data_IF_196198209997
#
_entry.id   IF_196198209997
#
_cell.length_a   1.000
_cell.length_b   1.000
_cell.length_c   1.000
_cell.angle_alpha   90.00
_cell.angle_beta   90.00
_cell.angle_gamma   90.00
#
_symmetry.space_group_name_H-M   'P 1'
#
loop_
_entity.id
_entity.type
_entity.pdbx_description
1 polymer ?
#
# COMPACT_ATOMS: atom_id res chain seq x y z
N UNK A 1 -3.57 20.87 -20.78
CA UNK A 1 -2.63 20.91 -19.65
C UNK A 1 -3.09 19.86 -19.00
N UNK A 2 -2.02 18.83 -18.92
CA UNK A 2 -2.34 17.49 -18.02
C UNK A 2 -2.26 18.17 -16.37
N UNK A 3 -3.24 17.35 -15.75
CA UNK A 3 -3.35 17.78 -14.26
C UNK A 3 -3.42 16.72 -13.81
N UNK A 4 -3.13 16.52 -12.27
CA UNK A 4 -2.87 15.50 -11.14
C UNK A 4 -3.88 14.19 -11.57
N UNK A 5 -5.07 15.16 -12.12
CA UNK A 5 -6.34 13.98 -12.38
C UNK A 5 -6.59 12.97 -13.45
N UNK A 6 -5.79 13.49 -14.37
CA UNK A 6 -5.51 13.19 -15.51
C UNK A 6 -4.41 11.68 -15.54
N UNK A 7 -3.17 11.86 -14.80
CA UNK A 7 -2.29 11.42 -14.36
C UNK A 7 -2.93 10.17 -13.50
N UNK A 8 -3.70 10.65 -12.71
CA UNK A 8 -4.14 9.54 -12.05
C UNK A 8 -5.12 8.29 -13.09
N UNK A 9 -5.52 9.14 -13.52
CA UNK A 9 -6.92 7.77 -14.50
C UNK A 9 -5.85 7.17 -15.57
N UNK A 10 -4.43 7.55 -16.11
CA UNK A 10 -3.42 6.93 -16.71
C UNK A 10 -2.80 5.84 -15.55
N UNK A 11 -2.54 6.17 -14.40
CA UNK A 11 -1.81 5.37 -13.53
C UNK A 11 -3.33 3.91 -12.90
N UNK A 12 -4.73 4.51 -13.03
CA UNK A 12 -5.65 3.53 -12.34
C UNK A 12 -6.03 2.38 -13.96
N UNK A 13 -5.60 3.11 -15.29
CA UNK A 13 -5.90 2.24 -16.43
C UNK A 13 -4.76 1.58 -16.29
N UNK A 14 -3.16 1.60 -16.32
CA UNK A 14 -2.52 1.14 -16.48
C UNK A 14 -2.12 -0.10 -15.24
N UNK A 15 -2.69 0.11 -14.11
CA UNK A 15 -2.81 -0.91 -12.90
C UNK A 15 -4.04 -1.95 -13.50
N UNK A 16 -5.11 -1.33 -14.02
CA UNK A 16 -6.03 -2.34 -14.88
C UNK A 16 -5.61 -3.25 -15.82
N UNK A 17 -5.12 -2.75 -16.49
CA UNK A 17 -4.34 -3.25 -18.05
C UNK A 17 -3.24 -4.19 -17.70
N UNK A 18 -2.58 -3.80 -15.84
CA UNK A 18 -1.28 -4.18 -16.23
C UNK A 18 -0.30 -3.84 -16.79
N UNK A 19 -0.45 -2.23 -17.25
CA UNK A 19 0.91 -1.89 -18.23
C UNK A 19 2.18 -1.48 -17.05
N UNK A 20 3.02 -1.89 -16.73
CA UNK A 20 3.66 -1.49 -16.17
C UNK A 20 4.86 -0.57 -16.86
N UNK A 21 5.29 -0.45 -18.17
CA UNK A 21 5.38 0.89 -18.74
C UNK A 21 4.99 1.74 -18.97
N UNK A 22 3.47 2.14 -18.19
CA UNK A 22 2.81 3.38 -18.20
C UNK A 22 2.63 3.83 -16.72
N UNK A 23 2.32 2.40 -16.20
CA UNK A 23 2.65 2.40 -14.54
C UNK A 23 4.02 3.66 -14.13
N UNK A 24 5.25 2.93 -14.54
CA UNK A 24 6.36 3.40 -14.35
C UNK A 24 7.34 4.53 -14.67
N UNK A 25 6.23 4.91 -15.74
CA UNK A 25 6.33 6.55 -16.19
C UNK A 25 5.23 7.47 -15.20
N UNK A 26 4.60 6.54 -15.07
CA UNK A 26 3.43 8.13 -14.41
C UNK A 26 3.73 7.85 -12.33
N UNK A 27 4.28 7.60 -12.04
CA UNK A 27 4.69 6.66 -10.60
C UNK A 27 6.28 6.56 -10.62
N UNK A 28 6.76 7.36 -9.76
CA UNK A 28 7.76 7.11 -8.75
C UNK A 28 7.63 6.14 -7.53
N UNK A 29 7.68 4.84 -8.27
CA UNK A 29 7.45 3.64 -7.45
C UNK A 29 8.38 3.54 -6.07
N UNK A 30 9.48 3.84 -6.67
CA UNK A 30 10.92 3.68 -5.52
C UNK A 30 11.17 4.84 -4.60
N UNK A 31 10.92 6.24 -4.59
CA UNK A 31 10.04 7.25 -3.41
C UNK A 31 8.69 6.89 -2.62
N UNK A 32 7.99 6.58 -3.59
CA UNK A 32 6.34 6.09 -2.75
C UNK A 32 6.82 4.84 -1.98
N UNK A 33 7.61 3.80 -2.48
CA UNK A 33 7.54 2.91 -1.30
C UNK A 33 9.01 2.97 -0.50
N UNK A 34 9.83 3.70 -0.53
CA UNK A 34 10.69 4.34 0.52
C UNK A 34 9.96 5.59 1.51
N UNK A 35 9.29 6.57 1.16
CA UNK A 35 8.70 7.44 1.55
C UNK A 35 7.62 6.60 2.28
N UNK A 36 6.72 5.75 2.07
CA UNK A 36 5.42 5.42 2.28
C UNK A 36 6.01 3.75 3.66
N UNK A 37 7.16 3.62 3.07
CA UNK A 37 7.97 2.68 4.55
C UNK A 37 8.58 3.41 5.58
N UNK A 38 8.86 4.25 5.60
CA UNK A 38 9.90 5.01 6.54
C UNK A 38 8.20 5.55 7.44
N UNK A 39 7.96 6.05 7.11
CA UNK A 39 6.37 7.20 7.54
C UNK A 39 5.37 6.45 8.24
N UNK A 40 5.32 4.92 7.70
CA UNK A 40 4.52 3.91 8.09
C UNK A 40 5.20 3.37 9.40
N UNK A 41 6.28 2.63 8.61
CA UNK A 41 6.96 2.00 10.49
C UNK A 41 7.15 2.91 11.40
N UNK A 42 7.84 4.53 11.95
CA UNK A 42 7.68 5.76 12.15
C UNK A 42 6.65 5.73 12.91
N UNK A 43 5.52 5.68 12.65
CA UNK A 43 4.20 6.00 12.91
C UNK A 43 3.82 4.63 13.85
N UNK A 44 3.78 3.71 13.19
CA UNK A 44 3.85 2.40 14.38
C UNK A 44 4.87 2.57 15.64
N UNK A 45 5.96 3.07 15.15
CA UNK A 45 6.80 2.92 16.59
C UNK A 45 6.59 3.77 17.43
N UNK A 46 6.34 5.30 17.31
CA UNK A 46 6.26 6.02 17.88
C UNK A 46 4.37 6.14 18.67
N UNK A 47 3.60 5.40 17.83
CA UNK A 47 2.49 4.71 18.46
C UNK A 47 2.60 3.31 19.11
N UNK A 48 3.46 2.82 19.08
CA UNK A 48 3.78 1.00 19.69
C UNK A 48 2.50 0.85 20.98
N UNK A 49 2.96 2.00 21.88
CA UNK A 49 2.32 1.52 23.05
C UNK A 49 0.32 1.14 23.57
N UNK A 50 0.05 2.11 22.23
CA UNK A 50 -1.05 2.34 21.52
C UNK A 50 -1.82 1.17 21.03
N UNK A 51 -0.91 0.81 20.47
CA UNK A 51 -0.85 -0.51 19.42
C UNK A 51 -0.77 -1.71 20.16
N UNK A 52 0.13 -1.80 21.20
CA UNK A 52 -0.19 -2.95 21.66
C UNK A 52 -1.11 -2.82 22.95
N UNK A 53 -2.35 -2.02 23.42
CA UNK A 53 -3.32 -1.81 23.81
C UNK A 53 -4.25 -2.43 22.99
N UNK A 54 -4.48 -2.21 22.01
CA UNK A 54 -5.35 -2.39 20.88
C UNK A 54 -5.21 -3.66 20.21
N UNK A 55 -3.71 -4.26 20.28
CA UNK A 55 -3.88 -5.86 18.98
C UNK A 55 -2.56 -6.37 20.67
N UNK A 56 -3.38 -6.79 21.51
CA UNK A 56 -2.58 -7.26 22.40
C UNK A 56 -1.64 -9.24 22.71
N UNK A 57 -2.59 -9.59 21.25
CA UNK A 57 -1.45 -10.61 21.17
C UNK A 57 -0.74 -10.50 19.69
N UNK A 58 -0.53 -9.33 19.18
CA UNK A 58 0.99 -8.76 18.23
C UNK A 58 1.83 -9.08 18.91
N UNK A 59 2.80 -9.96 18.39
CA UNK A 59 4.57 -9.65 19.44
C UNK A 59 4.73 -8.58 18.61
N UNK A 60 4.94 -7.37 17.55
CA UNK A 60 5.66 -6.38 17.28
C UNK A 60 5.76 -5.99 18.53
N UNK A 61 4.14 -5.31 18.73
CA UNK A 61 3.79 -4.26 19.59
C UNK A 61 4.14 -4.60 21.07
N UNK A 62 4.89 -5.83 21.54
CA UNK A 62 4.99 -5.87 22.76
C UNK A 62 6.73 -5.69 23.00
N UNK A 63 7.23 -5.73 22.11
CA UNK A 63 8.74 -5.53 22.03
C UNK A 63 8.85 -3.94 22.70
N UNK A 64 7.87 -3.05 22.06
CA UNK A 64 8.40 -2.06 22.42
C UNK A 64 8.86 -0.92 21.06
N UNK A 65 9.01 0.21 21.09
CA UNK A 65 9.27 1.19 20.06
C UNK A 65 10.61 1.48 19.54
N UNK A 66 11.36 1.33 20.68
CA UNK A 66 13.16 1.23 19.99
C UNK A 66 13.41 -0.48 19.60
N UNK A 67 12.51 -1.31 19.90
CA UNK A 67 13.04 -2.41 18.95
C UNK A 67 12.32 -2.46 18.00
N UNK A 68 11.37 -1.93 17.73
CA UNK A 68 10.45 -2.29 16.63
C UNK A 68 11.26 -1.11 15.31
N UNK A 69 12.01 -0.01 15.93
CA UNK A 69 12.27 0.77 14.91
C UNK A 69 13.71 0.22 14.69
N UNK A 70 14.20 -0.32 15.60
CA UNK A 70 15.81 -1.42 15.18
C UNK A 70 15.32 -2.50 14.31
N UNK A 71 14.33 -3.08 14.56
CA UNK A 71 13.44 -4.57 13.57
C UNK A 71 13.29 -3.77 11.95
N UNK A 72 12.87 -2.71 12.01
CA UNK A 72 12.32 -1.95 10.56
C UNK A 72 13.45 -1.34 9.85
N UNK A 73 14.31 -1.00 10.49
CA UNK A 73 16.14 -0.69 10.00
C UNK A 73 16.52 -1.72 9.69
N UNK A 74 16.82 -2.91 10.28
CA UNK A 74 17.28 -3.63 10.01
C UNK A 74 16.87 -4.62 8.94
N UNK A 75 15.43 -4.63 8.38
CA UNK A 75 15.01 -5.68 7.49
C UNK A 75 14.22 -4.60 6.48
N UNK A 76 14.73 -3.47 6.69
CA UNK A 76 13.82 -2.35 5.31
C UNK A 76 14.13 -3.07 4.06
N UNK A 77 14.99 -2.69 3.92
CA UNK A 77 15.37 -3.85 2.33
C UNK A 77 14.93 -5.04 2.05
N UNK A 78 14.43 -5.99 3.11
CA UNK A 78 13.83 -7.51 2.99
C UNK A 78 12.36 -6.92 2.32
N UNK A 79 11.92 -5.86 3.13
CA UNK A 79 10.46 -6.11 3.10
C UNK A 79 10.65 -4.60 1.97
N UNK A 80 11.17 -3.95 1.28
CA UNK A 80 10.74 -3.01 0.16
C UNK A 80 11.30 -4.16 -0.94
N UNK A 81 12.15 -4.75 -0.82
CA UNK A 81 12.32 -5.99 -1.90
C UNK A 81 11.22 -7.49 -1.92
N UNK A 82 10.34 -7.37 -1.20
CA UNK A 82 9.18 -8.49 -1.32
C UNK A 82 8.21 -7.40 -1.45
N UNK A 83 7.82 -6.26 -1.40
CA UNK A 83 6.99 -5.78 -1.78
C UNK A 83 7.20 -5.28 -3.29
N UNK A 84 8.23 -4.79 -3.68
CA UNK A 84 8.76 -5.30 -5.34
C UNK A 84 8.22 -6.34 -6.18
N UNK A 85 8.74 -7.04 -5.36
CA UNK A 85 8.73 -8.53 -5.92
C UNK A 85 6.83 -8.51 -6.71
N UNK A 86 6.10 -8.41 -5.16
CA UNK A 86 4.74 -8.63 -5.26
C UNK A 86 4.40 -7.53 -6.38
N UNK A 87 4.55 -6.70 -6.64
CA UNK A 87 4.13 -5.77 -7.51
C UNK A 87 4.37 -5.98 -8.99
N UNK A 88 5.92 -6.80 -9.01
CA UNK A 88 6.56 -7.34 -10.22
C UNK A 88 5.48 -8.40 -11.03
N UNK A 89 5.36 -9.31 -9.67
CA UNK A 89 4.10 -10.52 -10.06
C UNK A 89 2.94 -9.99 -10.02
N UNK A 90 2.18 -8.86 -9.91
CA UNK A 90 1.41 -8.61 -10.24
C UNK A 90 0.92 -7.84 -11.70
N UNK A 91 2.05 -7.44 -12.15
CA UNK A 91 2.05 -6.11 -13.56
C UNK A 91 2.72 -7.79 -14.87
N UNK A 92 3.36 -8.91 -14.54
CA UNK A 92 3.75 -9.96 -14.87
C UNK A 92 2.64 -10.96 -14.96
N UNK A 93 1.48 -10.84 -14.09
CA UNK A 93 0.54 -11.59 -13.89
C UNK A 93 0.67 -13.50 -13.68
N UNK A 94 1.94 -13.40 -13.22
CA UNK A 94 2.82 -14.35 -13.16
C UNK A 94 1.67 -15.24 -11.70
N UNK A 95 0.90 -14.25 -10.75
CA UNK A 95 -0.02 -14.53 -9.56
C UNK A 95 -1.23 -15.74 -9.68
N UNK A 96 -1.43 -15.61 -11.10
CA UNK A 96 -2.26 -16.91 -11.71
C UNK A 96 -2.48 -17.82 -11.86
N UNK A 97 -0.71 -18.60 -11.65
CA UNK A 97 -0.51 -19.49 -11.07
C UNK A 97 -0.36 -19.74 -9.59
N UNK A 98 -0.87 -19.39 -8.58
CA UNK A 98 -0.78 -18.89 -6.82
C UNK A 98 -1.25 -20.51 -7.00
N UNK A 99 -0.43 -21.44 -6.40
CA UNK A 99 -1.15 -22.33 -5.25
C UNK A 99 -1.71 -22.19 -3.98
N UNK A 100 -0.87 -21.14 -2.88
CA UNK A 100 -0.70 -21.20 -1.71
C UNK A 100 0.22 -20.56 -0.96
N UNK A 101 -0.02 -19.50 -0.14
CA UNK A 101 0.85 -18.95 0.36
C UNK A 101 2.27 -19.96 0.80
N UNK A 102 2.04 -20.51 1.24
CA UNK A 102 3.70 -21.87 1.76
C UNK A 102 4.33 -21.97 0.33
N UNK A 103 3.20 -22.47 -0.25
CA UNK A 103 4.12 -22.96 -1.59
C UNK A 103 4.99 -21.81 -2.55
N UNK A 104 3.95 -21.04 -2.74
CA UNK A 104 4.06 -19.46 -3.66
C UNK A 104 4.06 -18.43 -3.06
N UNK A 105 4.03 -17.88 -2.14
CA UNK A 105 4.03 -16.59 -1.28
C UNK A 105 4.14 -15.19 -2.09
N UNK A 106 4.93 -14.83 -2.74
CA UNK A 106 5.01 -13.69 -3.69
C UNK A 106 3.89 -13.60 -4.80
N UNK A 107 3.55 -14.59 -5.46
CA UNK A 107 2.45 -15.00 -6.29
C UNK A 107 1.13 -15.15 -5.38
N UNK A 108 1.01 -15.46 -4.61
CA UNK A 108 0.15 -15.59 -2.95
C UNK A 108 -0.50 -14.11 -2.58
N UNK A 109 0.56 -13.44 -2.44
CA UNK A 109 0.02 -11.68 -2.00
C UNK A 109 0.02 -11.24 -3.66
N UNK A 110 0.54 -11.54 -4.42
CA UNK A 110 0.15 -10.87 -5.80
C UNK A 110 -1.44 -10.91 -6.33
N UNK A 111 -1.48 -12.03 -6.07
CA UNK A 111 -3.56 -12.42 -6.07
C UNK A 111 -4.05 -11.64 -5.25
N UNK A 112 -3.88 -11.67 -3.84
CA UNK A 112 -4.14 -10.58 -2.80
C UNK A 112 -4.41 -9.55 -3.14
N UNK A 113 -3.45 -9.07 -3.73
CA UNK A 113 -3.39 -7.54 -4.07
C UNK A 113 -4.11 -7.29 -5.67
N UNK A 114 -4.49 -8.04 -6.38
CA UNK A 114 -5.21 -8.50 -7.61
C UNK A 114 -7.05 -7.98 -7.17
N UNK A 115 -6.83 -9.29 -6.44
CA UNK A 115 -8.51 -9.05 -5.57
C UNK A 115 -9.03 -8.06 -4.77
N UNK A 116 -8.00 -7.33 -4.40
CA UNK A 116 -8.38 -6.41 -3.31
C UNK A 116 -8.42 -4.89 -4.46
N UNK A 117 -7.37 -5.00 -5.64
CA UNK A 117 -7.59 -3.59 -6.36
C UNK A 117 -8.72 -3.99 -7.12
N UNK A 118 -9.05 -5.15 -7.90
CA UNK A 118 -10.81 -5.40 -8.18
C UNK A 118 -12.15 -5.32 -7.39
N UNK A 119 -11.86 -4.89 -6.26
CA UNK A 119 -13.05 -4.74 -5.34
C UNK A 119 -13.25 -3.09 -4.99
N UNK A 120 -12.28 -2.57 -5.45
CA UNK A 120 -12.33 -1.19 -5.04
C UNK A 120 -12.53 -0.22 -6.32
N UNK A 121 -13.44 1.00 -5.91
CA UNK A 121 -13.54 2.13 -7.22
C UNK A 121 -12.62 3.32 -6.70
N UNK A 122 -12.07 4.15 -7.16
CA UNK A 122 -11.45 5.64 -6.71
C UNK A 122 -12.58 6.65 -7.21
N UNK A 123 -12.82 7.58 -6.25
CA UNK A 123 -13.55 8.63 -6.19
C UNK A 123 -12.66 9.92 -6.03
N UNK A 124 -12.38 10.50 -7.27
CA UNK A 124 -11.27 11.81 -6.78
C UNK A 124 -12.13 12.76 -6.48
N UNK A 125 -11.35 13.39 -5.87
CA UNK A 125 -12.03 14.49 -4.36
C UNK A 125 -11.13 15.51 -4.98
N UNK A 126 -10.39 17.07 -3.94
CA UNK A 126 -10.17 18.08 -4.07
C UNK A 126 -8.68 17.69 -4.92
N UNK A 127 -8.38 18.65 -6.21
CA UNK A 127 -7.26 18.68 -6.05
C UNK A 127 -6.75 20.53 -6.36
N UNK A 128 -5.38 20.25 -5.46
CA UNK A 128 -4.82 21.41 -5.02
C UNK A 128 -3.23 21.31 -5.95
N UNK A 129 -3.37 22.64 -6.82
CA UNK A 129 -1.48 22.53 -7.51
C UNK A 129 -0.85 23.67 -6.77
N UNK A 130 0.38 23.76 -6.67
CA UNK A 130 1.05 24.99 -6.11
C UNK A 130 2.34 24.63 -7.03
N UNK A 131 2.93 25.45 -7.98
CA UNK A 131 3.97 25.61 -8.47
C UNK A 131 4.45 23.68 -9.30
N UNK A 132 5.33 23.35 -8.66
CA UNK A 132 5.67 22.01 -9.60
C UNK A 132 5.14 20.89 -8.13
N UNK A 133 4.12 20.93 -7.76
CA UNK A 133 3.83 19.92 -6.51
C UNK A 133 2.33 20.39 -6.43
N UNK A 134 1.30 19.20 -6.67
CA UNK A 134 0.28 19.05 -6.47
C UNK A 134 -0.06 18.03 -5.01
N UNK A 135 -1.45 18.23 -4.98
CA UNK A 135 -1.86 16.86 -4.16
C UNK A 135 -3.50 16.38 -4.46
N UNK A 136 -4.03 15.38 -4.92
CA UNK A 136 -5.08 15.20 -4.96
C UNK A 136 -5.86 14.18 -3.98
N UNK A 137 -6.86 14.55 -3.40
CA UNK A 137 -7.72 13.63 -2.73
C UNK A 137 -8.66 12.79 -3.47
N UNK A 138 -8.45 11.22 -3.13
CA UNK A 138 -8.95 10.18 -3.39
C UNK A 138 -9.43 9.45 -2.44
N UNK A 139 -10.77 8.95 -2.63
CA UNK A 139 -11.44 7.72 -1.93
C UNK A 139 -11.80 6.70 -2.98
N UNK A 140 -11.31 5.81 -2.23
CA UNK A 140 -11.20 4.31 -2.09
C UNK A 140 -12.74 3.46 -1.49
N UNK A 141 -13.35 3.45 -2.11
CA UNK A 141 -14.66 2.53 -1.81
C UNK A 141 -14.88 1.34 -2.50
N UNK A 142 -15.08 0.45 -1.54
CA UNK A 142 -15.01 -1.25 -1.53
C UNK A 142 -16.43 -1.45 -2.00
N UNK A 143 -16.68 -2.66 -3.23
CA UNK A 143 -17.76 -2.98 -3.59
C UNK A 143 -18.71 -3.88 -2.40
N UNK A 144 -19.68 -4.59 -2.95
CA UNK A 144 -20.11 -5.68 -2.11
C UNK A 144 -19.54 -6.84 -1.95
N UNK A 145 -18.19 -7.16 -2.64
CA UNK A 145 -17.79 -8.25 -2.70
C UNK A 145 -16.61 -8.41 -0.82
N UNK A 146 -16.67 -9.82 -0.76
CA UNK A 146 -15.72 -10.07 0.73
C UNK A 146 -14.38 -9.04 0.80
N UNK A 147 -13.64 -8.52 -0.35
CA UNK A 147 -13.01 -7.85 -0.19
C UNK A 147 -12.84 -6.32 -0.05
N UNK A 148 -14.32 -6.21 -1.40
CA UNK A 148 -14.94 -4.61 -1.09
C UNK A 148 -15.38 -4.32 0.30
N UNK A 149 -16.11 -5.05 0.66
CA UNK A 149 -16.33 -4.75 2.49
C UNK A 149 -15.30 -5.04 3.35
N UNK A 150 -14.44 -5.78 3.14
CA UNK A 150 -13.33 -5.63 4.08
C UNK A 150 -12.57 -4.26 4.16
N UNK A 151 -12.30 -3.74 2.87
CA UNK A 151 -12.03 -2.47 2.43
C UNK A 151 -12.84 -0.98 3.09
N UNK A 152 -13.98 -1.17 3.18
CA UNK A 152 -15.09 -0.41 2.94
C UNK A 152 -14.78 0.99 2.44
N UNK A 153 -14.34 1.93 3.25
CA UNK A 153 -14.00 3.31 2.36
C UNK A 153 -12.48 3.32 3.34
N UNK A 154 -11.21 4.36 2.40
CA UNK A 154 -10.11 4.56 2.81
C UNK A 154 -9.94 6.09 1.97
N UNK A 155 -9.37 6.85 2.29
CA UNK A 155 -9.48 8.60 1.95
C UNK A 155 -7.77 8.32 1.97
N UNK A 156 -7.24 8.84 0.65
CA UNK A 156 -5.92 9.04 0.71
C UNK A 156 -5.90 9.97 -0.04
N UNK A 157 -4.12 10.88 -0.05
CA UNK A 157 -4.48 12.41 0.31
C UNK A 157 -2.70 11.85 -0.97
N UNK A 158 -3.12 12.00 -2.00
CA UNK A 158 -1.68 11.70 -2.83
C UNK A 158 -1.09 12.83 -3.23
N UNK A 159 0.59 12.82 -3.54
CA UNK A 159 1.34 13.86 -4.06
C UNK A 159 1.72 13.61 -5.17
N UNK A 160 2.21 14.70 -5.66
CA UNK A 160 2.58 14.61 -7.02
C UNK A 160 3.61 15.56 -7.21
N UNK A 161 4.94 15.28 -8.07
CA UNK A 161 5.13 16.22 -8.06
C UNK A 161 5.59 16.64 -10.38
N UNK A 162 5.92 17.65 -10.47
CA UNK A 162 5.65 18.33 -11.77
C UNK A 162 7.65 17.96 -12.95
N UNK A 163 7.18 16.92 -13.52
CA UNK A 163 8.38 16.52 -14.42
C UNK A 163 7.95 17.12 -16.12
N UNK A 164 8.78 18.29 -16.41
CA UNK A 164 8.47 18.47 -17.77
C UNK A 164 6.81 18.94 -17.85
N UNK A 165 6.35 18.12 -18.55
CA UNK A 165 4.80 18.82 -18.80
C UNK A 165 3.92 17.82 -18.08
N UNK A 166 4.50 16.50 -17.44
CA UNK A 166 3.94 15.28 -16.98
C UNK A 166 3.91 15.22 -15.15
N UNK A 167 2.89 15.20 -14.29
CA UNK A 167 2.32 15.01 -13.24
C UNK A 167 3.26 13.26 -12.40
N UNK A 168 3.93 13.40 -11.89
CA UNK A 168 4.19 11.88 -11.28
C UNK A 168 4.01 11.65 -9.68
N UNK A 169 3.42 10.73 -9.76
CA UNK A 169 2.85 10.24 -8.02
C UNK A 169 3.83 9.70 -7.29
N UNK A 170 4.30 10.53 -6.42
CA UNK A 170 5.63 10.00 -5.21
C UNK A 170 5.46 9.63 -3.99
N UNK A 171 4.37 10.28 -3.52
CA UNK A 171 3.97 10.25 -2.09
C UNK A 171 2.72 10.00 -1.84
N UNK A 172 2.07 9.26 -0.39
CA UNK A 172 1.09 9.23 -0.20
C UNK A 172 1.14 9.88 1.38
N UNK A 173 0.43 11.46 1.24
CA UNK A 173 0.52 12.32 2.19
C UNK A 173 0.29 12.34 3.51
N UNK A 174 -0.64 11.12 3.87
CA UNK A 174 -1.82 10.93 5.03
C UNK A 174 -1.65 9.60 5.55
N UNK A 175 -0.45 8.98 5.26
CA UNK A 175 0.20 7.79 5.96
C UNK A 175 -0.36 7.24 7.59
N UNK A 176 -0.29 8.30 8.19
CA UNK A 176 -0.66 8.04 9.42
C UNK A 176 -2.44 8.35 9.81
N UNK A 177 -3.18 8.32 8.88
CA UNK A 177 -4.55 7.93 8.92
C UNK A 177 -4.85 6.79 8.15
N UNK A 178 -4.04 6.56 7.68
CA UNK A 178 -4.47 4.99 6.91
C UNK A 178 -3.81 3.92 7.40
N UNK A 179 -2.86 3.84 8.34
CA UNK A 179 -2.17 3.01 8.85
C UNK A 179 -3.24 2.42 10.07
N UNK A 180 -4.26 3.06 10.92
CA UNK A 180 -5.23 2.93 11.77
C UNK A 180 -6.37 1.65 11.07
N UNK A 181 -7.04 2.03 10.22
CA UNK A 181 -7.89 1.12 9.43
C UNK A 181 -7.07 0.18 8.52
N UNK A 182 -5.69 0.31 7.84
CA UNK A 182 -4.94 -0.91 7.68
C UNK A 182 -4.98 -1.81 8.66
N UNK A 183 -4.69 -1.51 9.62
CA UNK A 183 -4.26 -2.73 10.66
C UNK A 183 -5.30 -3.35 10.99
N UNK A 184 -6.70 -2.68 11.54
CA UNK A 184 -7.76 -3.27 11.56
C UNK A 184 -8.18 -4.29 10.78
N UNK A 185 -8.42 -3.68 9.34
CA UNK A 185 -8.28 -4.99 7.97
C UNK A 185 -7.58 -6.09 8.13
N UNK A 186 -6.04 -5.97 8.66
CA UNK A 186 -4.95 -6.87 8.91
C UNK A 186 -5.62 -7.87 9.91
N UNK A 187 -6.28 -7.52 11.11
CA UNK A 187 -6.49 -8.45 12.19
C UNK A 187 -7.86 -9.05 12.11
N UNK A 188 -8.76 -8.62 11.22
CA UNK A 188 -9.84 -8.72 11.39
C UNK A 188 -9.71 -10.17 10.30
N UNK A 189 -9.52 -10.16 9.57
CA UNK A 189 -9.25 -10.73 7.83
C UNK A 189 -8.35 -11.89 7.68
N UNK A 190 -7.10 -11.02 8.50
CA UNK A 190 -6.13 -12.01 8.26
C UNK A 190 -4.72 -12.80 9.57
N UNK A 191 -6.32 -12.82 10.75
CA UNK A 191 -5.76 -13.46 12.03
C UNK A 191 -5.77 -14.49 12.01
N UNK A 192 -5.84 -15.42 10.77
CA UNK A 192 -5.46 -17.32 10.94
C UNK A 192 -4.51 -17.17 9.76
N UNK A 193 -3.84 -15.79 8.70
CA UNK A 193 -3.28 -16.62 8.23
C UNK A 193 -1.50 -15.81 8.75
N UNK A 194 -1.61 -15.25 10.10
CA UNK A 194 -0.22 -15.15 10.43
C UNK A 194 0.12 -16.78 11.21
N UNK A 195 -0.75 -17.78 11.12
CA UNK A 195 -0.21 -19.05 11.73
C UNK A 195 0.22 -19.53 10.48
N UNK A 196 1.24 -18.60 10.20
CA UNK A 196 1.43 -19.07 8.43
C UNK A 196 3.03 -20.03 8.73
N UNK A 197 2.88 -20.58 9.41
CA UNK A 197 3.84 -22.00 9.67
C UNK A 197 4.97 -21.32 10.34
N UNK A 198 5.39 -20.26 10.45
CA UNK A 198 6.82 -19.78 10.74
C UNK A 198 6.79 -19.46 12.31
N UNK A 199 7.38 -21.18 12.77
CA UNK A 199 7.76 -20.93 13.79
C UNK A 199 9.11 -20.21 14.35
N UNK A 200 8.98 -19.09 14.82
CA UNK A 200 9.92 -18.37 15.12
C UNK A 200 11.14 -19.39 15.95
#
# INVERSE_FOLDING_TARGET
>A
MNTPHDELEKILTAINTRDEKIFSAHVDLKALMDIGYDETTDFLADNCAKFHKLYPHDLFFKFGSRILRIYNDKFRGVHLGLISKVIAAYFDGSFKDAQSFSKTPIKFLANELNNLLKAVRADFGEENISGDKATLAVKMVGDSSSYGRMIDTLNFVLEFDKRGDDWRLFKIKNVEELVPPILDIAETYWPASWDLGIKL
#
